data_IF_737346086559
#
_entry.id   IF_737346086559
#
_cell.length_a   1.000
_cell.length_b   1.000
_cell.length_c   1.000
_cell.angle_alpha   90.00
_cell.angle_beta   90.00
_cell.angle_gamma   90.00
#
_symmetry.space_group_name_H-M   'P 1'
#
loop_
_entity.id
_entity.type
_entity.pdbx_description
1 polymer ?
#
# COMPACT_ATOMS: atom_id res chain seq x y z
N UNK A 1 -13.42 29.14 -17.03
CA UNK A 1 -13.14 28.07 -16.35
C UNK A 1 -12.56 28.14 -15.04
N UNK A 2 -13.15 27.17 -13.91
CA UNK A 2 -12.69 27.88 -12.41
C UNK A 2 -11.84 26.56 -12.28
N UNK A 3 -10.50 26.88 -11.97
CA UNK A 3 -9.08 25.80 -11.80
C UNK A 3 -9.73 25.26 -10.14
N UNK A 4 -10.29 24.41 -10.26
CA UNK A 4 -10.79 23.26 -8.86
C UNK A 4 -9.62 23.03 -8.33
N UNK A 5 -8.52 23.05 -8.48
CA UNK A 5 -7.66 23.22 -7.07
C UNK A 5 -6.35 24.09 -7.17
N UNK A 6 -6.91 25.07 -7.80
CA UNK A 6 -5.77 26.51 -7.11
C UNK A 6 -5.45 26.86 -6.01
N UNK A 7 -6.41 27.04 -5.24
CA UNK A 7 -6.10 27.35 -3.77
C UNK A 7 -6.88 25.95 -2.09
N UNK A 8 -6.47 26.22 -1.56
CA UNK A 8 -6.13 26.09 -0.55
C UNK A 8 -7.85 25.77 0.40
N UNK A 9 -8.78 26.66 -0.39
CA UNK A 9 -10.13 26.27 0.44
C UNK A 9 -10.83 25.75 -1.17
N UNK A 10 -10.34 25.39 -1.96
CA UNK A 10 -11.19 24.71 -2.70
C UNK A 10 -11.16 23.32 -2.12
N UNK A 11 -12.61 22.74 -2.63
CA UNK A 11 -12.52 20.94 -2.16
C UNK A 11 -10.97 19.69 -2.71
N UNK A 12 -10.88 18.69 -1.93
CA UNK A 12 -9.94 17.69 -2.24
C UNK A 12 -10.22 17.48 -3.85
N UNK A 13 -9.62 17.16 -4.62
CA UNK A 13 -9.75 16.79 -6.08
C UNK A 13 -10.48 15.71 -5.90
N UNK A 14 -10.02 14.56 -5.21
CA UNK A 14 -10.75 13.52 -5.19
C UNK A 14 -12.59 13.98 -4.90
N UNK A 15 -12.58 14.75 -3.96
CA UNK A 15 -13.87 14.92 -3.44
C UNK A 15 -14.48 15.98 -4.49
N UNK A 16 -13.58 16.58 -5.25
CA UNK A 16 -14.16 17.29 -6.50
C UNK A 16 -14.68 16.58 -7.75
N UNK A 17 -14.15 15.66 -8.04
CA UNK A 17 -14.43 14.46 -8.89
C UNK A 17 -15.25 13.91 -8.34
N UNK A 18 -16.03 13.45 -7.07
CA UNK A 18 -16.81 12.37 -6.90
C UNK A 18 -18.35 13.30 -6.90
N UNK A 19 -18.29 14.55 -6.61
CA UNK A 19 -19.34 15.21 -6.89
C UNK A 19 -19.79 15.83 -8.35
N UNK A 20 -18.33 15.29 -9.23
CA UNK A 20 -18.99 15.13 -11.05
C UNK A 20 -20.28 13.78 -11.16
N UNK A 21 -19.28 13.24 -10.31
CA UNK A 21 -19.97 11.42 -10.58
C UNK A 21 -22.09 11.34 -10.02
N UNK A 22 -21.73 12.54 -9.18
CA UNK A 22 -23.21 13.03 -8.30
C UNK A 22 -24.01 13.29 -10.25
N UNK A 23 -23.32 13.80 -11.15
CA UNK A 23 -24.25 13.96 -12.32
C UNK A 23 -24.74 13.22 -13.37
N UNK A 24 -25.90 12.81 -13.31
CA UNK A 24 -26.59 11.74 -13.76
C UNK A 24 -25.93 10.85 -14.76
N UNK A 25 -26.39 9.71 -15.53
CA UNK A 25 -25.96 9.29 -16.52
C UNK A 25 -26.54 10.14 -17.88
N UNK A 26 -25.01 9.98 -18.61
CA UNK A 26 -25.09 10.78 -20.12
C UNK A 26 -24.59 12.43 -19.81
N UNK A 27 -24.16 12.88 -18.57
CA UNK A 27 -23.84 14.13 -18.41
C UNK A 27 -22.53 14.23 -18.46
N UNK A 28 -21.82 14.97 -19.30
CA UNK A 28 -20.48 15.20 -19.63
C UNK A 28 -19.92 16.93 -18.84
N UNK A 29 -18.99 16.82 -18.05
CA UNK A 29 -18.61 17.73 -17.44
C UNK A 29 -17.10 18.21 -18.03
N UNK A 30 -17.12 18.99 -18.31
CA UNK A 30 -15.34 19.34 -19.24
C UNK A 30 -14.81 20.58 -18.30
N UNK A 31 -13.28 20.73 -17.86
CA UNK A 31 -12.58 21.38 -17.10
C UNK A 31 -11.40 21.97 -17.55
N UNK A 32 -10.96 22.91 -18.05
CA UNK A 32 -9.74 23.16 -18.19
C UNK A 32 -8.66 23.81 -17.11
N UNK A 33 -7.37 22.78 -16.98
CA UNK A 33 -6.85 22.69 -15.57
C UNK A 33 -5.56 23.35 -16.25
N UNK A 34 -4.71 24.42 -15.74
CA UNK A 34 -3.26 24.12 -15.67
C UNK A 34 -2.24 22.74 -15.71
N UNK A 35 -1.35 22.98 -16.74
CA UNK A 35 -1.00 21.51 -16.33
C UNK A 35 0.17 21.13 -15.68
N UNK A 36 0.65 22.19 -14.73
CA UNK A 36 1.09 22.05 -13.25
C UNK A 36 -0.13 21.92 -12.56
N UNK A 37 -1.17 22.42 -11.98
CA UNK A 37 -1.77 22.34 -11.05
C UNK A 37 -2.51 20.54 -11.17
N UNK A 38 -2.88 20.31 -12.37
CA UNK A 38 -3.24 19.05 -12.79
C UNK A 38 -2.25 18.01 -11.88
N UNK A 39 -1.25 18.19 -12.49
CA UNK A 39 -0.16 17.48 -12.21
C UNK A 39 -0.02 16.93 -10.85
N UNK A 40 -0.21 18.27 -9.99
CA UNK A 40 0.15 18.26 -8.53
C UNK A 40 -1.17 18.25 -8.02
N UNK A 41 -2.28 17.74 -8.86
CA UNK A 41 -3.94 17.89 -8.43
C UNK A 41 -4.07 16.68 -6.54
N UNK A 42 -3.38 15.87 -6.76
CA UNK A 42 -3.51 14.91 -5.48
C UNK A 42 -2.71 15.57 -4.42
N UNK A 43 -1.68 16.35 -4.69
CA UNK A 43 -0.34 16.61 -3.57
C UNK A 43 -1.14 17.19 -2.34
N UNK A 44 -1.87 17.80 -2.54
CA UNK A 44 -2.72 17.84 -0.92
C UNK A 44 -3.64 17.09 -0.27
N UNK A 45 -4.00 16.12 -0.65
CA UNK A 45 -5.21 15.24 -0.54
C UNK A 45 -4.16 13.95 -0.39
N UNK A 46 -2.67 13.56 -0.81
CA UNK A 46 -2.37 12.58 -0.47
C UNK A 46 -3.23 12.24 -1.64
N UNK A 47 -3.34 11.66 -2.42
CA UNK A 47 -4.66 10.84 -3.45
C UNK A 47 -5.46 10.99 -2.65
N UNK A 48 -6.12 9.93 -2.07
CA UNK A 48 -7.43 9.73 -1.21
C UNK A 48 -7.24 9.29 0.77
N UNK A 49 -5.82 9.33 0.37
CA UNK A 49 -5.25 8.86 2.02
C UNK A 49 -5.34 9.76 3.50
N UNK A 50 -5.89 11.25 2.77
CA UNK A 50 -5.76 12.34 3.77
C UNK A 50 -7.50 11.98 4.24
N UNK A 51 -8.38 11.36 3.90
CA UNK A 51 -9.40 11.41 4.06
C UNK A 51 -9.60 10.10 5.20
N UNK A 52 -8.87 9.35 5.72
CA UNK A 52 -8.26 8.20 6.43
C UNK A 52 -7.32 8.57 7.90
N UNK A 53 -6.56 9.71 7.18
CA UNK A 53 -5.97 9.99 8.27
C UNK A 53 -6.34 11.53 9.22
N UNK A 54 -6.56 12.44 8.37
CA UNK A 54 -7.89 13.88 8.66
C UNK A 54 -9.05 13.30 8.09
N UNK A 55 -10.37 12.63 8.22
CA UNK A 55 -12.00 12.78 7.79
C UNK A 55 -12.07 14.30 7.83
N UNK A 56 -12.28 15.14 8.42
CA UNK A 56 -12.08 16.62 8.61
C UNK A 56 -11.38 17.56 7.41
N UNK A 57 -10.87 16.98 6.54
CA UNK A 57 -9.76 17.87 6.18
C UNK A 57 -10.67 18.48 4.66
N UNK A 58 -11.47 17.75 3.90
CA UNK A 58 -12.53 18.16 3.41
C UNK A 58 -13.55 19.26 3.82
N UNK A 59 -13.70 19.47 5.20
CA UNK A 59 -14.80 20.03 5.31
C UNK A 59 -14.41 21.98 5.55
N UNK A 60 -16.05 22.10 5.28
CA UNK A 60 -15.54 24.09 4.92
C UNK A 60 -14.71 24.83 6.12
N UNK A 61 -14.72 24.57 7.23
CA UNK A 61 -14.22 25.32 8.15
C UNK A 61 -13.04 24.68 7.78
N UNK A 62 -12.51 23.83 7.71
CA UNK A 62 -11.10 23.38 7.73
C UNK A 62 -10.53 23.68 6.73
N UNK A 63 -11.01 23.69 5.32
CA UNK A 63 -10.45 24.19 4.22
C UNK A 63 -10.18 25.73 4.24
N UNK A 64 -11.20 26.46 5.48
CA UNK A 64 -11.00 28.09 5.25
C UNK A 64 -10.13 28.42 6.23
N UNK A 65 -10.16 27.71 6.96
CA UNK A 65 -9.09 28.28 8.01
C UNK A 65 -7.35 26.96 8.48
N UNK A 66 -7.62 26.27 8.02
CA UNK A 66 -6.34 24.96 8.05
C UNK A 66 -5.94 24.39 6.61
N UNK A 67 -7.08 24.82 5.58
CA UNK A 67 -6.34 24.33 4.52
C UNK A 67 -5.18 24.61 4.19
N UNK A 68 -4.32 25.75 4.50
CA UNK A 68 -2.98 25.83 3.95
C UNK A 68 -1.98 24.87 4.03
N UNK A 69 -2.23 24.41 5.49
CA UNK A 69 -1.41 23.14 6.03
C UNK A 69 -1.29 22.39 5.65
N UNK A 70 -2.25 21.66 4.29
CA UNK A 70 -1.68 20.82 3.48
C UNK A 70 -1.04 21.24 2.16
N UNK A 71 -0.23 19.46 2.07
CA UNK A 71 -0.01 18.33 2.73
C UNK A 71 0.51 18.81 4.34
N UNK A 72 -0.19 17.64 4.99
CA UNK A 72 0.75 17.07 6.04
C UNK A 72 2.16 16.65 5.80
N UNK A 73 3.09 16.73 6.45
CA UNK A 73 4.22 16.32 7.01
C UNK A 73 4.68 14.82 7.12
N UNK A 74 4.41 13.84 6.38
CA UNK A 74 4.62 12.42 6.61
C UNK A 74 5.46 11.77 7.48
N UNK A 75 6.93 12.47 7.61
CA UNK A 75 7.73 12.33 8.45
C UNK A 75 7.31 12.69 10.04
N UNK A 76 6.97 13.59 9.82
CA UNK A 76 6.30 14.33 11.27
C UNK A 76 5.44 13.19 11.96
N UNK A 77 4.45 12.89 10.94
CA UNK A 77 3.57 11.95 11.78
C UNK A 77 3.75 10.31 11.39
N UNK A 78 4.67 9.78 11.02
CA UNK A 78 5.14 8.73 10.80
C UNK A 78 5.95 8.86 12.15
N UNK A 79 6.86 9.51 12.66
CA UNK A 79 7.56 9.60 14.22
C UNK A 79 7.66 10.23 15.56
N UNK A 80 5.59 10.62 15.14
CA UNK A 80 4.73 10.42 16.23
C UNK A 80 3.64 9.72 16.36
N UNK A 81 3.78 8.80 16.10
CA UNK A 81 2.45 7.69 15.82
C UNK A 81 3.32 6.14 17.00
N UNK A 82 2.46 6.14 18.28
CA UNK A 82 2.73 5.01 19.24
C UNK A 82 2.91 3.94 18.44
N UNK A 83 3.58 3.06 19.17
CA UNK A 83 3.80 1.33 18.82
C UNK A 83 2.34 0.47 18.51
N UNK A 84 1.34 1.21 19.83
CA UNK A 84 0.02 0.43 19.90
C UNK A 84 -0.82 0.88 18.28
N UNK A 85 -0.83 2.01 17.52
CA UNK A 85 -1.52 2.71 17.01
C UNK A 85 -1.06 2.19 15.68
N UNK A 86 0.48 1.85 15.37
CA UNK A 86 1.08 1.40 14.33
C UNK A 86 0.51 -0.42 14.15
N UNK A 87 0.23 -1.02 15.36
CA UNK A 87 -0.28 -2.04 15.29
C UNK A 87 -1.84 -2.28 14.96
N UNK A 88 -2.30 -1.30 15.56
CA UNK A 88 -3.57 -1.14 15.20
C UNK A 88 -3.59 -0.32 13.30
N UNK A 89 -2.90 -0.08 13.23
CA UNK A 89 -3.03 0.29 11.75
C UNK A 89 -3.07 -1.11 10.67
N UNK A 90 -1.68 -1.79 10.73
CA UNK A 90 -1.71 -2.85 10.55
C UNK A 90 -2.51 -3.81 10.42
N UNK A 91 -3.12 -4.19 11.32
CA UNK A 91 -4.70 -4.72 11.66
C UNK A 91 -5.81 -4.38 11.10
N UNK A 92 -5.89 -2.95 11.00
CA UNK A 92 -7.43 -2.47 10.95
C UNK A 92 -7.20 -1.65 9.07
N UNK A 93 -6.29 -1.22 8.61
CA UNK A 93 -5.93 -0.51 7.32
C UNK A 93 -4.83 -1.17 6.21
N UNK A 94 -5.60 -0.48 5.20
CA UNK A 94 -4.55 -1.19 4.19
C UNK A 94 -3.85 -0.40 3.32
N UNK A 95 -2.74 -0.40 2.95
CA UNK A 95 -1.50 0.96 2.74
C UNK A 95 -1.38 0.11 1.75
N UNK A 96 -1.61 -0.35 0.32
CA UNK A 96 -1.19 -0.84 -0.55
C UNK A 96 -0.82 -0.88 -2.03
N UNK A 97 0.02 -0.89 -2.71
CA UNK A 97 0.51 -1.13 -3.75
C UNK A 97 0.67 -2.03 -4.55
N UNK A 98 0.12 -2.68 -5.51
CA UNK A 98 0.43 -3.40 -6.65
C UNK A 98 0.37 -3.05 -8.25
N UNK A 99 1.37 -3.59 -8.67
CA UNK A 99 1.72 -3.40 -10.05
C UNK A 99 1.61 -4.88 -10.90
N UNK A 100 0.88 -4.80 -12.03
CA UNK A 100 0.60 -6.13 -12.61
C UNK A 100 0.24 -5.98 -13.80
N UNK A 101 0.43 -6.99 -15.07
CA UNK A 101 0.20 -6.89 -16.14
C UNK A 101 -1.45 -6.68 -16.56
N UNK A 102 -1.71 -5.15 -17.40
CA UNK A 102 -2.41 -4.25 -17.35
C UNK A 102 -3.61 -5.12 -17.96
N UNK A 103 -3.56 -6.33 -19.15
CA UNK A 103 -5.01 -7.39 -19.03
C UNK A 103 -5.31 -7.53 -17.97
N UNK A 104 -4.78 -7.91 -16.76
CA UNK A 104 -5.46 -8.46 -15.66
C UNK A 104 -6.31 -7.48 -14.71
N UNK A 105 -6.20 -5.91 -14.92
CA UNK A 105 -7.23 -5.11 -14.47
C UNK A 105 -8.31 -5.38 -13.74
N UNK A 106 -9.30 -5.43 -14.30
CA UNK A 106 -10.39 -6.34 -14.64
C UNK A 106 -10.79 -7.23 -13.67
N UNK A 107 -9.85 -8.21 -13.50
CA UNK A 107 -9.48 -9.31 -12.08
C UNK A 107 -8.98 -8.51 -11.19
N UNK A 108 -7.89 -8.09 -11.27
CA UNK A 108 -7.58 -7.18 -9.69
C UNK A 108 -8.12 -6.68 -9.10
N UNK A 109 -9.20 -5.42 -9.49
CA UNK A 109 -10.30 -4.71 -9.34
C UNK A 109 -11.24 -5.94 -8.73
N UNK A 110 -11.45 -6.76 -9.01
CA UNK A 110 -12.99 -7.98 -8.00
C UNK A 110 -12.36 -8.61 -7.12
N UNK A 111 -10.99 -8.59 -7.14
CA UNK A 111 -10.14 -9.32 -6.07
C UNK A 111 -9.82 -8.51 -4.92
N UNK A 112 -9.77 -7.36 -5.36
CA UNK A 112 -9.53 -5.94 -4.44
C UNK A 112 -10.77 -5.86 -3.78
N UNK A 113 -12.19 -5.99 -4.67
CA UNK A 113 -12.93 -6.07 -3.92
C UNK A 113 -13.72 -7.48 -3.11
N UNK A 114 -13.38 -8.48 -3.47
CA UNK A 114 -14.28 -9.38 -2.69
C UNK A 114 -13.29 -9.87 -1.32
N UNK A 115 -11.80 -9.37 -1.49
CA UNK A 115 -11.53 -9.34 -0.07
C UNK A 115 -10.98 -7.79 0.68
N UNK A 116 -11.43 -6.44 0.17
CA UNK A 116 -11.13 -5.81 1.12
C UNK A 116 -12.48 -4.78 1.20
N UNK A 117 -13.12 -4.52 0.51
CA UNK A 117 -14.03 -3.22 -0.08
C UNK A 117 -13.77 -2.24 0.11
N UNK A 118 -12.47 -1.64 -0.31
CA UNK A 118 -12.22 -0.35 -0.10
C UNK A 118 -12.04 0.40 -1.40
N UNK A 119 -13.18 1.39 -1.22
CA UNK A 119 -12.83 2.45 -2.20
C UNK A 119 -12.69 3.85 -1.51
N UNK A 120 -12.53 4.86 -2.83
CA UNK A 120 -11.53 4.85 -3.66
C UNK A 120 -10.43 3.66 -3.89
N UNK A 121 -10.69 3.10 -5.48
CA UNK A 121 -9.36 2.33 -5.94
C UNK A 121 -8.36 3.59 -6.62
N UNK A 122 -7.13 4.10 -6.06
CA UNK A 122 -6.17 4.68 -6.94
C UNK A 122 -5.58 3.52 -8.27
N UNK A 123 -6.04 3.94 -9.54
CA UNK A 123 -4.96 3.31 -10.63
C UNK A 123 -4.79 3.78 -11.49
N UNK A 124 -3.39 3.88 -12.22
CA UNK A 124 -2.55 4.22 -13.04
C UNK A 124 -1.75 3.32 -13.97
N UNK A 125 -1.64 4.01 -15.49
CA UNK A 125 -0.90 3.32 -16.43
C UNK A 125 0.45 3.17 -16.20
N UNK A 126 1.19 2.23 -15.94
CA UNK A 126 2.65 2.26 -16.28
C UNK A 126 3.61 1.26 -17.40
N UNK A 127 4.87 1.41 -17.22
CA UNK A 127 5.22 0.95 -18.29
C UNK A 127 6.90 0.35 -17.53
N UNK A 128 6.46 -0.74 -17.59
CA UNK A 128 7.56 -1.52 -16.89
C UNK A 128 8.79 -1.46 -17.63
N UNK A 129 10.11 -1.58 -17.70
CA UNK A 129 11.37 -1.58 -18.46
C UNK A 129 11.99 -2.61 -17.52
N UNK A 130 12.28 -3.94 -18.05
CA UNK A 130 13.57 -4.75 -17.89
C UNK A 130 14.78 -4.49 -18.64
N UNK A 131 15.44 -3.97 -17.69
CA UNK A 131 16.95 -3.94 -17.84
C UNK A 131 17.83 -4.75 -17.09
N UNK A 132 17.26 -6.12 -16.81
CA UNK A 132 18.11 -6.85 -16.14
C UNK A 132 18.58 -6.51 -14.52
N UNK A 133 17.46 -5.95 -14.12
CA UNK A 133 17.88 -4.97 -12.74
C UNK A 133 16.54 -6.25 -11.70
N UNK A 134 16.43 -5.75 -10.38
CA UNK A 134 15.38 -6.38 -9.48
C UNK A 134 14.38 -6.30 -9.99
N UNK A 135 13.54 -5.20 -11.19
CA UNK A 135 12.39 -5.63 -11.25
C UNK A 135 12.51 -6.51 -12.77
N UNK A 136 12.09 -7.46 -13.22
CA UNK A 136 11.99 -8.59 -14.48
C UNK A 136 10.62 -8.60 -14.98
N UNK A 137 10.38 -8.63 -16.31
CA UNK A 137 9.17 -8.55 -16.95
C UNK A 137 9.05 -10.46 -16.70
N UNK A 138 7.56 -10.76 -16.58
CA UNK A 138 7.53 -12.34 -16.28
C UNK A 138 8.36 -12.67 -17.33
N UNK A 139 8.89 -14.59 -17.02
CA UNK A 139 9.67 -15.17 -17.82
C UNK A 139 10.88 -14.76 -18.25
N UNK A 140 11.56 -13.70 -17.39
CA UNK A 140 12.64 -13.35 -17.49
C UNK A 140 13.62 -13.49 -16.26
N UNK A 141 12.68 -13.70 -15.17
CA UNK A 141 13.89 -13.95 -13.90
C UNK A 141 14.89 -15.06 -13.85
N UNK A 142 15.84 -14.72 -13.42
CA UNK A 142 17.06 -15.46 -13.45
C UNK A 142 17.57 -15.68 -14.73
N UNK A 143 16.96 -15.13 -15.62
CA UNK A 143 17.93 -14.90 -16.56
C UNK A 143 18.58 -14.08 -17.15
N UNK A 144 20.21 -14.39 -17.89
CA UNK A 144 20.89 -13.06 -18.16
C UNK A 144 20.32 -11.85 -18.98
N UNK A 145 20.59 -10.76 -18.34
CA UNK A 145 19.89 -9.54 -19.59
C UNK A 145 20.62 -9.82 -20.94
N UNK A 146 20.09 -9.68 -21.69
CA UNK A 146 20.43 -9.69 -22.93
C UNK A 146 21.09 -8.35 -23.53
N UNK A 147 20.88 -7.35 -23.16
CA UNK A 147 21.53 -6.16 -23.52
C UNK A 147 20.28 -5.12 -23.95
N UNK A 148 19.49 -5.80 -24.36
CA UNK A 148 18.54 -4.93 -25.05
C UNK A 148 16.95 -5.27 -24.09
N UNK A 149 16.68 -3.64 -23.73
CA UNK A 149 15.71 -3.13 -23.03
C UNK A 149 14.09 -4.02 -23.30
N UNK A 150 13.42 -4.89 -22.63
CA UNK A 150 12.14 -5.57 -23.12
C UNK A 150 11.01 -4.31 -22.20
N UNK A 151 9.76 -4.09 -22.61
CA UNK A 151 8.58 -3.04 -22.13
C UNK A 151 7.77 -3.88 -21.97
N UNK A 152 6.92 -3.56 -20.95
CA UNK A 152 5.38 -4.24 -20.61
C UNK A 152 4.42 -3.20 -20.45
N UNK A 153 2.98 -3.35 -20.77
CA UNK A 153 2.33 -2.56 -20.04
C UNK A 153 1.87 -2.86 -18.87
N UNK A 154 1.65 -2.39 -17.63
CA UNK A 154 1.34 -2.93 -16.17
C UNK A 154 0.07 -1.35 -15.79
N UNK A 155 -0.32 -2.30 -14.88
CA UNK A 155 -1.32 -1.55 -13.99
C UNK A 155 -0.95 -1.31 -12.32
N UNK A 156 -0.72 -0.07 -12.07
CA UNK A 156 -0.38 -0.04 -10.62
C UNK A 156 -2.13 0.27 -9.70
N UNK A 157 -2.12 -0.56 -9.07
CA UNK A 157 -3.72 -0.54 -8.50
C UNK A 157 -3.23 -0.16 -7.02
N UNK A 158 -3.34 0.74 -6.46
CA UNK A 158 -3.21 1.16 -5.01
C UNK A 158 -4.82 1.08 -4.13
N UNK A 159 -4.89 0.85 -3.30
CA UNK A 159 -5.47 0.07 -2.13
C UNK A 159 -5.43 0.94 -0.77
N UNK A 160 -5.63 1.69 -0.34
CA UNK A 160 -6.02 3.02 0.67
C UNK A 160 -7.07 3.08 1.84
N UNK A 161 -7.10 2.23 2.85
CA UNK A 161 -8.32 2.76 3.69
C UNK A 161 -8.67 1.35 4.61
N UNK A 162 -9.78 1.44 5.34
CA UNK A 162 -10.32 0.28 6.02
C UNK A 162 -11.04 -0.25 5.19
N UNK A 163 -10.73 -1.86 5.76
CA UNK A 163 -11.69 -2.29 4.86
C UNK A 163 -13.53 -2.78 5.22
N UNK A 164 -14.44 -2.64 3.96
CA UNK A 164 -15.77 -2.80 4.13
C UNK A 164 -16.45 -3.08 5.40
N UNK A 165 -15.91 -4.78 5.95
CA UNK A 165 -16.41 -5.48 6.75
C UNK A 165 -15.73 -4.64 7.91
N UNK A 166 -14.62 -4.22 8.55
CA UNK A 166 -14.47 -3.45 9.56
C UNK A 166 -14.97 -1.96 10.04
N UNK A 167 -15.41 -1.19 9.34
CA UNK A 167 -16.17 0.20 8.81
C UNK A 167 -17.56 -0.52 9.33
N UNK A 168 -18.19 -1.64 8.75
CA UNK A 168 -19.54 -2.39 9.35
C UNK A 168 -19.59 -3.00 10.54
N UNK A 169 -18.41 -2.71 11.12
CA UNK A 169 -18.08 -3.58 12.68
C UNK A 169 -17.56 -4.44 12.93
N UNK A 170 -17.03 -5.24 11.85
CA UNK A 170 -16.79 -6.45 12.33
C UNK A 170 -15.13 -6.45 12.97
N UNK A 171 -14.55 -6.98 14.05
CA UNK A 171 -13.91 -6.70 14.70
C UNK A 171 -12.91 -7.59 14.83
N UNK A 172 -13.28 -9.27 13.80
CA UNK A 172 -12.81 -10.36 13.80
C UNK A 172 -12.01 -10.18 11.94
N UNK A 173 -12.77 -8.91 11.63
CA UNK A 173 -12.10 -9.75 10.67
C UNK A 173 -10.22 -9.44 9.85
N UNK A 174 -9.55 -10.05 9.30
CA UNK A 174 -8.01 -10.65 9.40
C UNK A 174 -7.97 -10.04 8.34
N UNK A 175 -7.42 -8.62 8.17
CA UNK A 175 -6.65 -7.75 7.23
C UNK A 175 -5.74 -8.59 6.68
N UNK A 176 -4.76 -8.99 7.88
CA UNK A 176 -3.32 -9.21 6.65
C UNK A 176 -3.47 -10.23 6.16
N UNK A 177 -4.62 -11.49 6.43
CA UNK A 177 -4.42 -12.78 5.42
C UNK A 177 -4.98 -12.11 3.51
N UNK A 178 -5.96 -11.21 3.75
CA UNK A 178 -6.49 -10.31 2.89
C UNK A 178 -5.54 -9.89 2.13
N UNK A 179 -5.03 -8.69 2.37
CA UNK A 179 -3.50 -8.18 1.84
C UNK A 179 -2.86 -9.62 1.06
N UNK A 180 -2.38 -11.03 2.25
CA UNK A 180 -1.77 -11.67 1.40
C UNK A 180 -1.80 -12.40 0.34
N UNK A 181 -3.22 -12.88 0.51
CA UNK A 181 -3.77 -13.22 -0.51
C UNK A 181 -4.14 -12.38 -2.09
N UNK A 182 -3.78 -11.40 -1.77
CA UNK A 182 -4.10 -10.07 -3.20
C UNK A 182 -2.37 -10.31 -3.07
N UNK A 183 -1.22 -10.59 -2.42
CA UNK A 183 0.20 -10.32 -3.14
C UNK A 183 0.39 -11.93 -3.72
N UNK A 184 -0.19 -13.03 -2.97
CA UNK A 184 -0.40 -14.23 -3.45
C UNK A 184 -0.64 -13.99 -5.60
N UNK A 185 -1.53 -13.05 -5.41
CA UNK A 185 -1.80 -13.40 -6.97
C UNK A 185 -1.34 -12.62 -7.48
N UNK A 186 -1.36 -11.33 -7.28
CA UNK A 186 0.09 -10.61 -7.78
C UNK A 186 1.32 -11.14 -8.20
N UNK A 187 1.90 -12.03 -7.55
CA UNK A 187 2.44 -12.78 -7.41
C UNK A 187 2.54 -13.89 -8.74
N UNK A 188 1.66 -14.51 -8.52
CA UNK A 188 1.24 -15.75 -9.54
C UNK A 188 0.60 -14.82 -11.03
N UNK A 189 0.93 -14.01 -11.29
CA UNK A 189 0.64 -12.66 -12.44
C UNK A 189 1.82 -12.38 -12.80
N UNK A 190 2.81 -12.46 -12.36
CA UNK A 190 4.42 -11.65 -12.67
C UNK A 190 4.21 -10.13 -12.44
N UNK A 191 3.43 -9.96 -11.50
CA UNK A 191 3.32 -8.72 -11.15
C UNK A 191 4.24 -8.55 -9.68
N UNK A 192 4.44 -7.21 -9.36
CA UNK A 192 5.29 -7.03 -7.83
C UNK A 192 4.72 -6.05 -7.01
N UNK A 193 4.95 -6.24 -5.68
CA UNK A 193 4.44 -4.55 -4.84
C UNK A 193 5.63 -3.81 -4.81
N UNK A 194 5.00 -2.38 -4.41
CA UNK A 194 5.45 -1.08 -4.23
C UNK A 194 6.19 -1.58 -2.63
N UNK A 195 7.77 -1.17 -2.76
CA UNK A 195 8.55 -1.73 -1.54
C UNK A 195 8.42 -0.30 -0.31
N UNK A 196 7.50 0.43 -0.61
CA UNK A 196 7.37 2.06 0.02
C UNK A 196 6.38 1.69 0.99
N UNK A 197 5.47 0.60 0.28
CA UNK A 197 3.93 -0.35 1.42
C UNK A 197 5.09 -1.16 2.72
N UNK A 198 4.04 -1.96 3.39
CA UNK A 198 4.46 -2.64 4.51
C UNK A 198 4.64 -4.05 3.62
N UNK A 199 5.70 -4.94 3.50
CA UNK A 199 5.28 -6.36 3.17
C UNK A 199 5.43 -7.64 3.64
N UNK A 200 3.73 -7.58 3.21
CA UNK A 200 3.33 -9.01 4.13
C UNK A 200 3.49 -10.44 3.33
N UNK A 201 4.55 -10.53 2.37
CA UNK A 201 5.21 -11.64 2.10
C UNK A 201 6.16 -11.87 2.71
N UNK A 202 6.36 -13.68 2.43
CA UNK A 202 7.76 -14.02 3.60
C UNK A 202 9.42 -13.62 2.47
N UNK A 203 10.25 -13.37 2.57
CA UNK A 203 11.52 -13.61 1.89
C UNK A 203 11.62 -14.35 0.66
N UNK A 204 11.18 -15.53 0.57
CA UNK A 204 10.82 -16.36 -0.04
C UNK A 204 9.88 -16.22 -1.54
N UNK A 205 8.58 -15.60 -0.83
CA UNK A 205 7.73 -15.20 -2.19
C UNK A 205 8.20 -13.82 -2.66
N UNK A 206 8.81 -12.94 -1.54
CA UNK A 206 9.22 -11.82 -2.31
C UNK A 206 10.12 -11.60 -2.95
N UNK A 207 11.36 -12.91 -2.91
CA UNK A 207 12.25 -12.89 -4.02
C UNK A 207 11.37 -13.96 -5.41
N UNK A 208 10.34 -14.22 -5.04
CA UNK A 208 9.75 -14.44 -6.64
C UNK A 208 9.18 -13.30 -7.25
N UNK A 209 8.87 -12.33 -6.68
CA UNK A 209 8.51 -11.27 -7.12
C UNK A 209 9.83 -10.44 -8.12
N UNK A 210 10.98 -10.45 -7.07
CA UNK A 210 12.28 -9.70 -7.72
C UNK A 210 13.34 -10.47 -7.82
N UNK A 211 13.82 -9.99 -8.71
CA UNK A 211 14.94 -10.79 -9.25
C UNK A 211 16.34 -10.26 -8.60
N UNK A 212 17.10 -11.29 -7.86
CA UNK A 212 18.04 -10.63 -6.88
C UNK A 212 19.74 -10.83 -7.00
N UNK A 213 19.82 -11.86 -8.49
CA UNK A 213 20.77 -12.34 -8.98
C UNK A 213 22.07 -11.55 -9.33
N UNK A 214 21.06 -10.14 -10.12
CA UNK A 214 22.77 -9.05 -10.39
C UNK A 214 23.37 -8.13 -9.09
N UNK A 215 22.35 -7.87 -7.78
CA UNK A 215 22.16 -7.64 -6.77
C UNK A 215 23.21 -8.57 -6.22
N UNK A 216 23.31 -9.54 -5.86
CA UNK A 216 23.73 -10.79 -5.28
C UNK A 216 25.32 -10.71 -5.44
N UNK A 217 25.62 -11.00 -7.02
CA UNK A 217 26.55 -10.86 -7.63
C UNK A 217 27.93 -9.78 -7.54
N UNK A 218 26.81 -8.44 -7.31
CA UNK A 218 27.44 -7.14 -6.82
C UNK A 218 27.88 -6.89 -5.39
N UNK A 219 26.94 -7.57 -4.25
CA UNK A 219 27.52 -7.64 -3.31
C UNK A 219 29.02 -8.76 -3.10
N UNK A 220 28.74 -9.61 -3.66
CA UNK A 220 29.77 -10.76 -3.57
C UNK A 220 30.68 -9.99 -4.35
N UNK A 221 31.05 -9.60 -5.62
CA UNK A 221 31.58 -8.46 -6.04
C UNK A 221 32.85 -7.71 -5.41
N UNK A 222 31.75 -7.25 -4.05
CA UNK A 222 32.62 -6.13 -3.83
C UNK A 222 32.67 -6.15 -1.71
N UNK A 223 32.67 -7.85 -1.84
CA UNK A 223 32.62 -8.09 -0.56
C UNK A 223 31.79 -7.39 0.75
N UNK A 224 30.61 -6.76 0.13
CA UNK A 224 28.94 -6.15 0.61
C UNK A 224 28.03 -6.97 1.45
N UNK A 225 28.50 -8.25 1.64
CA UNK A 225 27.39 -9.18 2.35
C UNK A 225 27.06 -8.99 3.49
N UNK A 226 28.41 -8.60 4.80
CA UNK A 226 28.05 -8.36 6.06
C UNK A 226 27.79 -6.61 6.42
N UNK A 227 28.01 -6.12 5.12
CA UNK A 227 27.93 -4.50 5.33
C UNK A 227 26.64 -3.93 5.86
N UNK A 228 26.20 -4.63 4.68
CA UNK A 228 24.38 -3.77 4.57
C UNK A 228 23.25 -5.19 4.53
N UNK A 229 22.10 -4.57 4.91
CA UNK A 229 20.82 -5.51 5.24
C UNK A 229 20.66 -6.20 3.50
N UNK A 230 19.82 -6.98 3.51
CA UNK A 230 19.57 -7.87 2.23
C UNK A 230 18.71 -6.72 2.11
N UNK A 231 18.09 -6.69 0.70
CA UNK A 231 16.42 -5.93 0.21
C UNK A 231 15.19 -6.16 1.34
N UNK A 232 15.40 -7.42 1.27
CA UNK A 232 14.19 -8.01 2.25
C UNK A 232 13.91 -7.33 3.63
N UNK A 233 15.20 -7.46 4.11
CA UNK A 233 15.25 -6.99 5.41
C UNK A 233 15.06 -5.55 6.32
N UNK A 234 15.65 -4.73 4.97
CA UNK A 234 15.44 -3.11 4.73
C UNK A 234 14.06 -2.72 4.36
N UNK A 235 12.88 -3.56 3.61
CA UNK A 235 12.08 -3.34 3.64
C UNK A 235 11.00 -3.53 4.17
N UNK A 236 10.94 -4.86 5.22
CA UNK A 236 10.57 -5.34 5.35
C UNK A 236 9.98 -4.75 7.26
N UNK A 237 8.61 -4.17 7.68
CA UNK A 237 8.32 -3.72 8.05
C UNK A 237 8.68 -4.11 10.00
N UNK A 238 9.34 -2.68 10.52
CA UNK A 238 9.27 -3.21 11.86
C UNK A 238 8.67 -4.21 12.96
N UNK A 239 7.31 -4.14 12.48
CA UNK A 239 6.20 -5.07 13.11
C UNK A 239 6.17 -5.82 11.83
N UNK A 240 6.74 -6.84 11.98
CA UNK A 240 6.04 -7.99 11.12
C UNK A 240 4.76 -8.63 11.48
N UNK A 241 3.97 -8.18 9.97
CA UNK A 241 2.59 -8.68 9.84
C UNK A 241 2.50 -10.33 9.92
N UNK A 242 3.33 -11.40 9.65
CA UNK A 242 3.24 -12.29 9.50
C UNK A 242 2.70 -13.20 11.30
N UNK A 243 3.61 -12.44 12.31
CA UNK A 243 3.14 -12.30 13.66
C UNK A 243 1.99 -12.67 13.93
N UNK A 244 1.61 -11.38 13.12
CA UNK A 244 -0.24 -11.76 13.93
C UNK A 244 -0.77 -12.70 13.24
N UNK A 245 -0.31 -13.67 12.41
CA UNK A 245 -1.10 -14.68 11.72
C UNK A 245 -1.15 -16.09 12.72
N UNK A 246 0.07 -16.26 13.50
CA UNK A 246 0.74 -16.64 14.80
C UNK A 246 -0.31 -16.69 16.16
N UNK A 247 -0.72 -15.51 15.96
CA UNK A 247 -1.18 -15.53 17.42
C UNK A 247 -2.90 -15.57 17.20
N UNK A 248 -3.47 -15.08 15.99
CA UNK A 248 -4.98 -15.71 15.62
C UNK A 248 -4.99 -17.45 15.47
N UNK A 249 -4.29 -18.00 14.95
CA UNK A 249 -4.52 -19.30 15.00
C UNK A 249 -4.67 -19.77 16.49
N UNK A 250 -3.67 -19.57 17.45
CA UNK A 250 -3.66 -20.09 18.94
C UNK A 250 -5.18 -19.19 19.46
N UNK A 251 -5.65 -18.10 19.44
CA UNK A 251 -6.59 -18.06 19.42
C UNK A 251 -7.76 -18.66 19.17
N UNK A 252 -8.03 -18.70 17.62
CA UNK A 252 -8.90 -19.80 17.81
C UNK A 252 -8.81 -21.18 18.23
N UNK A 253 -7.70 -21.57 18.73
CA UNK A 253 -7.40 -23.46 18.79
C UNK A 253 -8.18 -22.85 20.30
N UNK A 254 -7.91 -22.16 21.52
CA UNK A 254 -8.01 -21.73 22.49
C UNK A 254 -9.87 -21.41 23.16
N UNK A 255 -10.13 -20.76 21.75
CA UNK A 255 -11.84 -20.84 21.73
C UNK A 255 -12.39 -22.14 21.47
N UNK A 256 -11.82 -22.93 20.52
CA UNK A 256 -12.72 -24.96 20.27
C UNK A 256 -11.92 -25.33 21.62
N UNK A 257 -11.19 -25.34 22.20
CA UNK A 257 -10.76 -26.24 23.33
C UNK A 257 -11.57 -25.25 24.63
N UNK A 258 -12.50 -24.75 24.55
CA UNK A 258 -13.60 -24.45 25.66
C UNK A 258 -13.29 -24.23 26.88
N UNK A 259 -12.45 -22.95 26.86
CA UNK A 259 -11.76 -22.20 28.08
C UNK A 259 -12.20 -21.10 28.72
N UNK A 260 -13.27 -20.87 29.61
CA UNK A 260 -14.25 -19.35 30.07
C UNK A 260 -12.91 -19.07 30.68
N UNK A 261 -11.72 -18.40 30.72
CA UNK A 261 -11.32 -17.72 31.76
C UNK A 261 -10.75 -16.09 31.04
N UNK A 262 -11.35 -15.13 31.74
CA UNK A 262 -10.90 -13.97 32.24
C UNK A 262 -10.01 -12.97 31.10
N UNK A 263 -10.48 -12.02 30.74
CA UNK A 263 -9.78 -10.92 30.53
C UNK A 263 -8.63 -10.87 30.42
N UNK A 264 -6.96 -11.10 29.93
CA UNK A 264 -5.58 -11.04 30.34
C UNK A 264 -5.41 -10.15 29.12
N UNK A 265 -4.86 -9.21 29.58
CA UNK A 265 -4.04 -8.17 29.10
C UNK A 265 -3.04 -8.77 28.26
N UNK A 266 -3.48 -7.71 26.83
CA UNK A 266 -2.13 -8.45 25.83
C UNK A 266 -0.72 -8.43 26.41
N UNK A 267 -0.01 -9.24 26.11
CA UNK A 267 1.58 -9.15 25.82
C UNK A 267 2.29 -8.53 24.51
N UNK A 268 2.56 -7.25 25.29
CA UNK A 268 3.56 -6.72 24.30
C UNK A 268 4.47 -7.37 23.34
N UNK A 269 4.42 -7.04 22.08
CA UNK A 269 5.18 -8.01 21.40
C UNK A 269 6.84 -7.82 21.93
N UNK A 270 7.18 -8.99 21.80
CA UNK A 270 8.67 -8.62 21.88
C UNK A 270 9.39 -7.66 20.22
N UNK A 271 9.85 -6.86 20.86
CA UNK A 271 11.05 -6.67 19.66
C UNK A 271 12.19 -7.52 19.12
N UNK A 272 11.66 -8.22 17.80
CA UNK A 272 12.95 -8.74 17.44
C UNK A 272 14.13 -7.61 17.49
N UNK A 273 15.31 -8.32 18.30
CA UNK A 273 16.86 -7.45 19.12
C UNK A 273 16.69 -6.70 17.75
N UNK A 274 17.18 -5.41 18.48
CA UNK A 274 17.85 -4.34 17.88
C UNK A 274 19.70 -5.43 17.60
N UNK A 275 20.15 -5.90 16.31
CA UNK A 275 21.25 -5.96 16.29
C UNK A 275 22.41 -4.29 15.92
N UNK A 276 23.21 -3.61 17.04
CA UNK A 276 23.75 -3.05 16.39
C UNK A 276 23.39 -1.72 15.96
N UNK A 277 23.75 -0.50 17.02
CA UNK A 277 23.51 0.91 17.07
C UNK A 277 25.01 1.20 15.63
N UNK A 278 23.98 1.81 14.75
CA UNK A 278 25.29 2.80 13.59
C UNK A 278 24.43 3.83 13.21
#
# INVERSE_FOLDING_TARGET
PVNPVDKATKRLFYKHVEGMLELGEGQRREELIPMLDYLMRHDRSMCMCLAQILPTANEAWFRYTMGWMLPPNMTFLKGTRPEAERENTIRRQVWQEFAFPAERFAEMVRRAHEELEIYPLLAYPCKVIDRGGIVRLPGNHGRPYSGKPETAAFLDLGIYGIPGRIRDGDAYFDTVTRVRRIEARVRELGGFLHTYCDVFSTEAEFREMFDHSHWEDMRRKYEAAGSFPTIYEKVKPELDPLAFLEEEESWSRDASLGSPSGRRCRPGLRRAGRRGDW
#
